data_IF_687359954276
#
_entry.id   IF_687359954276
#
_cell.length_a   1.000
_cell.length_b   1.000
_cell.length_c   1.000
_cell.angle_alpha   90.00
_cell.angle_beta   90.00
_cell.angle_gamma   90.00
#
_symmetry.space_group_name_H-M   'P 1'
#
loop_
_entity.id
_entity.type
_entity.pdbx_description
1 polymer ?
#
# COMPACT_ATOMS: atom_id res chain seq x y z
N UNK A 1 -9.75 -10.25 13.45
CA UNK A 1 -8.62 -9.21 13.93
C UNK A 1 -8.46 -8.41 12.48
N UNK A 2 -8.96 -6.86 12.41
CA UNK A 2 -8.42 -6.53 11.10
C UNK A 2 -7.49 -5.50 11.30
N UNK A 3 -6.68 -4.73 10.74
CA UNK A 3 -5.51 -3.83 11.07
C UNK A 3 -5.60 -2.78 9.85
N UNK A 4 -5.44 -1.26 10.56
CA UNK A 4 -5.10 -0.82 9.01
C UNK A 4 -3.95 0.35 9.27
N UNK A 5 -2.84 -0.02 8.19
CA UNK A 5 -1.45 0.64 8.25
C UNK A 5 -1.88 1.97 7.53
N UNK A 6 -1.12 2.86 7.94
CA UNK A 6 -0.60 4.29 7.29
C UNK A 6 0.41 3.96 6.77
N UNK A 7 1.05 4.21 5.97
CA UNK A 7 2.33 4.47 5.35
C UNK A 7 2.27 5.38 4.17
N UNK A 8 3.75 5.68 4.13
CA UNK A 8 4.01 6.73 3.11
C UNK A 8 5.08 6.07 2.07
N UNK A 9 5.28 4.79 2.00
CA UNK A 9 5.89 4.01 0.93
C UNK A 9 5.09 4.35 0.11
N UNK A 10 5.57 4.87 -1.49
CA UNK A 10 5.20 5.02 -2.80
C UNK A 10 4.33 3.84 -3.00
N UNK A 11 3.51 3.92 -3.53
CA UNK A 11 2.76 2.42 -4.52
C UNK A 11 2.18 2.97 -6.03
N UNK A 12 2.15 2.11 -6.85
CA UNK A 12 2.45 2.37 -8.20
C UNK A 12 1.82 1.10 -8.85
N UNK A 13 0.78 1.23 -10.10
CA UNK A 13 0.13 0.59 -10.81
C UNK A 13 1.09 0.00 -11.79
N UNK A 14 0.98 -1.30 -11.95
CA UNK A 14 1.68 -1.95 -13.24
C UNK A 14 0.80 -3.49 -13.30
N UNK A 15 0.54 -3.80 -14.26
CA UNK A 15 -0.13 -4.76 -14.81
C UNK A 15 -1.34 -4.93 -13.82
N UNK A 16 -2.17 -3.83 -13.49
CA UNK A 16 -3.41 -4.28 -13.08
C UNK A 16 -3.37 -4.41 -11.41
N UNK A 17 -2.21 -4.41 -11.20
CA UNK A 17 -1.86 -4.88 -9.75
C UNK A 17 -0.53 -3.67 -8.98
N UNK A 18 -1.35 -3.19 -7.40
CA UNK A 18 -0.36 -2.40 -6.75
C UNK A 18 1.29 -2.78 -6.58
N UNK A 19 2.04 -2.14 -6.98
CA UNK A 19 3.16 -2.68 -6.95
C UNK A 19 4.25 -1.36 -5.67
N UNK A 20 4.65 -2.08 -4.82
CA UNK A 20 5.46 -1.01 -3.59
C UNK A 20 6.84 -1.54 -3.15
N UNK A 21 7.70 -0.87 -2.81
CA UNK A 21 9.04 -1.17 -1.88
C UNK A 21 9.15 -2.84 -1.81
N UNK A 22 10.13 -3.22 -1.88
CA UNK A 22 9.78 -4.37 -1.38
C UNK A 22 9.88 -4.81 -0.10
N UNK A 23 10.70 -4.68 0.45
CA UNK A 23 10.77 -4.65 2.19
C UNK A 23 9.34 -4.52 3.01
N UNK A 24 9.10 -3.35 2.46
CA UNK A 24 7.62 -3.01 3.11
C UNK A 24 6.79 -4.20 2.88
N UNK A 25 6.47 -4.14 1.55
CA UNK A 25 5.21 -5.49 1.03
C UNK A 25 5.39 -6.59 1.34
N UNK A 26 6.72 -6.72 1.93
CA UNK A 26 7.31 -8.54 2.21
C UNK A 26 6.37 -8.74 3.57
N UNK A 27 7.10 -6.99 4.78
CA UNK A 27 5.93 -7.00 6.21
C UNK A 27 4.96 -7.20 5.91
N UNK A 28 3.66 -6.29 5.30
CA UNK A 28 2.78 -6.25 5.44
C UNK A 28 1.95 -7.83 4.81
N UNK A 29 3.00 -8.15 3.71
CA UNK A 29 2.60 -9.60 3.47
C UNK A 29 2.60 -10.40 4.74
N UNK A 30 3.69 -10.41 5.10
CA UNK A 30 3.80 -11.37 6.22
C UNK A 30 2.61 -10.88 7.41
N UNK A 31 2.13 -9.96 7.90
CA UNK A 31 1.32 -9.79 9.16
C UNK A 31 0.05 -10.35 8.54
N UNK A 32 -0.37 -10.26 7.23
CA UNK A 32 -1.45 -11.25 6.66
C UNK A 32 -1.64 -12.19 7.29
N UNK A 33 -0.57 -13.11 7.61
CA UNK A 33 -1.10 -14.33 8.16
C UNK A 33 -1.34 -14.52 9.76
N UNK A 34 -1.69 -13.16 10.62
CA UNK A 34 -1.65 -12.78 11.91
C UNK A 34 -3.59 -12.07 11.82
N UNK A 35 -3.49 -11.04 10.64
CA UNK A 35 -4.85 -10.49 11.03
C UNK A 35 -5.62 -11.11 9.87
N UNK A 36 -7.29 -10.55 9.96
CA UNK A 36 -7.82 -11.21 8.43
C UNK A 36 -7.93 -10.40 7.41
N UNK A 37 -7.55 -9.14 7.78
CA UNK A 37 -7.92 -8.29 6.84
C UNK A 37 -6.98 -7.05 7.37
N UNK A 38 -6.17 -6.86 5.70
CA UNK A 38 -5.75 -5.34 6.45
C UNK A 38 -5.78 -4.71 5.24
N UNK A 39 -5.97 -3.47 6.14
CA UNK A 39 -5.85 -1.91 5.09
C UNK A 39 -4.77 -1.37 4.62
N UNK A 40 -3.89 -1.37 3.53
CA UNK A 40 -3.26 -0.73 3.65
C UNK A 40 -3.26 0.85 2.49
N UNK A 41 -3.04 2.27 3.75
CA UNK A 41 -3.89 3.56 3.36
C UNK A 41 -2.09 4.32 3.10
N UNK A 42 -1.68 4.50 1.81
CA UNK A 42 -0.39 4.65 1.31
C UNK A 42 -0.95 5.44 -0.14
N UNK A 43 0.32 6.28 -0.16
CA UNK A 43 0.17 6.95 -1.90
C UNK A 43 0.18 6.17 -3.23
N UNK A 44 -0.67 6.63 -3.55
CA UNK A 44 -0.70 5.84 -4.99
C UNK A 44 -0.07 6.83 -6.29
N UNK A 45 0.96 6.80 -6.89
CA UNK A 45 2.09 7.83 -7.95
C UNK A 45 1.33 7.21 -9.07
N UNK A 46 1.27 8.03 -10.57
CA UNK A 46 0.79 7.61 -11.49
C UNK A 46 2.10 7.45 -12.70
N UNK A 47 3.43 7.78 -11.89
CA UNK A 47 4.47 7.47 -12.16
C UNK A 47 4.50 5.81 -12.99
N UNK A 48 6.14 5.99 -13.73
CA UNK A 48 6.71 4.80 -13.80
C UNK A 48 7.44 3.63 -12.68
N UNK A 49 6.52 2.81 -12.56
CA UNK A 49 6.80 1.49 -11.45
C UNK A 49 8.46 1.44 -11.27
N UNK A 50 9.13 1.41 -10.42
CA UNK A 50 10.58 0.63 -10.31
C UNK A 50 10.66 -0.37 -10.34
N UNK A 51 12.01 -0.99 -10.83
CA UNK A 51 11.73 -2.19 -11.02
C UNK A 51 12.00 -3.34 -9.92
N UNK A 52 12.53 -2.28 -9.17
CA UNK A 52 12.72 -3.36 -7.50
C UNK A 52 11.27 -3.13 -6.65
N UNK A 53 10.36 -2.89 -7.03
CA UNK A 53 8.74 -3.19 -6.36
C UNK A 53 8.40 -4.18 -6.58
N UNK A 54 7.84 -4.72 -5.79
CA UNK A 54 6.81 -6.32 -6.09
C UNK A 54 5.40 -5.70 -5.28
N UNK A 55 4.62 -6.77 -5.62
CA UNK A 55 2.88 -6.60 -5.40
C UNK A 55 2.48 -7.70 -4.39
N UNK A 56 1.15 -7.15 -3.78
CA UNK A 56 1.07 -7.91 -2.47
C UNK A 56 0.57 -9.14 -3.22
N UNK A 57 1.39 -10.40 -2.54
CA UNK A 57 0.78 -11.37 -2.73
C UNK A 57 -0.56 -12.31 -1.49
N UNK A 58 -1.06 -11.34 -1.07
CA UNK A 58 -2.06 -11.92 0.05
C UNK A 58 -3.26 -11.10 -0.65
N UNK A 59 -4.15 -12.05 -0.42
CA UNK A 59 -5.78 -11.04 -0.92
C UNK A 59 -6.31 -10.88 0.48
N UNK A 60 -5.94 -10.74 1.67
CA UNK A 60 -6.30 -10.11 2.87
C UNK A 60 -5.86 -9.03 2.82
N UNK A 61 -4.94 -7.99 1.75
CA UNK A 61 -4.58 -6.87 1.64
C UNK A 61 -5.35 -5.94 1.03
N UNK A 62 -5.86 -4.81 1.57
CA UNK A 62 -7.05 -3.88 0.59
C UNK A 62 -5.89 -2.82 0.49
N UNK A 63 -5.92 -2.32 -0.97
CA UNK A 63 -5.02 -1.02 -0.82
C UNK A 63 -5.75 0.47 -0.92
N UNK A 64 -5.92 1.03 -0.19
CA UNK A 64 -6.27 2.45 -0.06
C UNK A 64 -5.56 3.59 -0.39
N UNK A 65 -5.70 3.79 -1.99
CA UNK A 65 -4.70 5.27 -1.99
C UNK A 65 -5.02 6.30 -1.88
N UNK A 66 -3.69 6.97 -1.37
CA UNK A 66 -3.91 8.53 -0.94
C UNK A 66 -3.35 9.28 -2.77
N UNK A 67 -3.65 10.69 -2.55
CA UNK A 67 -3.30 11.27 -3.70
C UNK A 67 -1.79 11.87 -3.05
N UNK A 68 -0.49 11.48 -3.69
CA UNK A 68 0.71 11.67 -3.19
C UNK A 68 0.66 13.32 -3.05
N UNK A 69 0.38 14.32 -3.73
CA UNK A 69 0.04 15.78 -3.18
C UNK A 69 -0.45 16.70 -2.78
N UNK A 70 -1.50 15.19 -1.84
CA UNK A 70 -2.50 15.80 -1.17
C UNK A 70 -2.59 15.51 0.20
N UNK A 71 -1.72 14.55 0.67
CA UNK A 71 -1.70 13.52 1.94
C UNK A 71 -1.77 14.40 2.99
N UNK A 72 -1.00 15.64 3.28
CA UNK A 72 -1.02 16.29 4.28
C UNK A 72 -2.77 17.00 4.46
N UNK A 73 -3.48 17.10 3.73
CA UNK A 73 -4.99 17.83 3.44
C UNK A 73 -5.74 16.60 3.72
N UNK A 74 -5.44 15.11 3.40
CA UNK A 74 -6.39 14.28 3.25
C UNK A 74 -6.52 13.90 5.00
N UNK A 75 -5.16 13.67 5.81
CA UNK A 75 -5.40 13.68 7.42
C UNK A 75 -5.91 15.03 7.74
N UNK A 76 -6.09 16.04 7.50
CA UNK A 76 -6.72 17.01 8.29
C UNK A 76 -7.89 16.85 8.27
N UNK A 77 -8.47 16.41 6.71
CA UNK A 77 -10.16 15.95 6.41
C UNK A 77 -10.73 14.88 7.73
N UNK A 78 -10.18 13.99 8.19
CA UNK A 78 -9.87 12.85 8.44
C UNK A 78 -10.63 13.13 10.09
#
# INVERSE_FOLDING_TARGET
MRLAIISHTPHYMKNGQIHGWEPTIREIDYLSKVFTKIFNIAPLHSGKCPNSSIFYSSDKIEFVPLQPSGGNSLIKKI
#
